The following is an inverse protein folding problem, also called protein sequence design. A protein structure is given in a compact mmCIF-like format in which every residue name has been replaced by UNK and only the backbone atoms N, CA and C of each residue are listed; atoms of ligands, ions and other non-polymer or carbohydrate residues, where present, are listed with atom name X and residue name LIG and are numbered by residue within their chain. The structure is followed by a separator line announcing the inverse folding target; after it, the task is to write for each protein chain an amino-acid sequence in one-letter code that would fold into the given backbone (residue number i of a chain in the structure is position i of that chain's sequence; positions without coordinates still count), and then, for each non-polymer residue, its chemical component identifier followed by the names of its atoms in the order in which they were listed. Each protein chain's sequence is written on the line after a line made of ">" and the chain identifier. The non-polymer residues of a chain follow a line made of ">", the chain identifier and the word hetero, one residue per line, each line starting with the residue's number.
data_IF_430655230133
#
_entry.id   IF_430655230133
#
_cell.length_a   1.000
_cell.length_b   1.000
_cell.length_c   1.000
_cell.angle_alpha   90.00
_cell.angle_beta   90.00
_cell.angle_gamma   90.00
#
_symmetry.space_group_name_H-M   'P 1'
#
loop_
_entity.id
_entity.type
_entity.pdbx_description
1 polymer ?
#
# COMPACT_ATOMS: atom_id res chain seq x y z
N UNK A 1 34.62 -12.35 -5.53
CA UNK A 1 33.66 -11.37 -5.32
C UNK A 1 32.63 -11.64 -4.68
N UNK A 2 32.02 -10.93 -3.79
CA UNK A 2 30.70 -11.18 -3.17
C UNK A 2 29.50 -10.70 -3.40
N UNK A 3 28.35 -11.76 -3.99
CA UNK A 3 27.48 -11.26 -5.04
C UNK A 3 26.12 -10.75 -3.90
N UNK A 4 25.31 -9.90 -4.14
CA UNK A 4 24.48 -10.31 -3.62
C UNK A 4 22.99 -10.44 -4.42
N UNK A 5 22.09 -11.35 -3.65
CA UNK A 5 21.00 -11.69 -4.50
C UNK A 5 20.09 -10.84 -4.96
N UNK A 6 19.61 -10.54 -6.10
CA UNK A 6 18.68 -10.07 -6.37
C UNK A 6 17.35 -10.83 -6.30
N UNK A 7 16.57 -10.01 -4.78
CA UNK A 7 15.41 -10.72 -5.27
C UNK A 7 13.99 -10.20 -6.06
N UNK A 8 13.69 -10.88 -6.44
CA UNK A 8 12.46 -10.68 -7.32
C UNK A 8 11.27 -10.43 -6.49
N UNK A 9 10.09 -9.42 -6.27
CA UNK A 9 9.53 -9.40 -5.22
C UNK A 9 9.56 -7.34 -4.77
N UNK A 10 9.04 -6.44 -6.01
CA UNK A 10 8.32 -4.85 -5.19
C UNK A 10 7.27 -4.85 -5.49
N UNK A 11 6.39 -5.85 -5.49
CA UNK A 11 4.87 -6.00 -5.13
C UNK A 11 4.68 -5.86 -3.75
N UNK A 12 5.03 -6.52 -3.16
CA UNK A 12 4.85 -6.05 -1.62
C UNK A 12 4.69 -4.20 -1.37
N UNK A 13 5.57 -3.46 -2.42
CA UNK A 13 5.37 -2.11 -1.81
C UNK A 13 4.56 -1.83 -2.34
N UNK A 14 3.54 -2.21 -3.75
CA UNK A 14 2.75 -1.54 -4.11
C UNK A 14 1.33 -1.95 -3.84
N UNK A 15 1.64 -3.05 -2.89
CA UNK A 15 0.23 -3.82 -2.40
C UNK A 15 0.16 -2.67 -1.13
N UNK A 16 0.95 -2.50 -0.50
CA UNK A 16 1.04 -1.37 0.91
C UNK A 16 0.61 -0.13 0.44
N UNK A 17 0.94 0.64 -0.67
CA UNK A 17 0.44 2.03 -1.23
C UNK A 17 -1.21 1.53 -1.36
N UNK A 18 -1.75 0.76 -2.12
CA UNK A 18 -2.52 0.72 -2.09
C UNK A 18 -3.47 0.13 -0.90
N UNK A 19 -2.97 -0.34 0.43
CA UNK A 19 -3.88 -0.25 1.40
C UNK A 19 -3.89 0.98 2.03
N UNK A 20 -2.99 1.84 1.62
CA UNK A 20 -2.92 2.93 2.28
C UNK A 20 -4.32 3.88 1.61
N UNK A 21 -4.25 3.75 0.45
CA UNK A 21 -5.25 3.95 -0.51
C UNK A 21 -6.55 3.79 -0.13
N UNK A 22 -6.86 2.82 0.38
CA UNK A 22 -8.27 1.99 0.91
C UNK A 22 -8.16 2.66 2.39
N UNK A 23 -7.32 2.21 2.96
CA UNK A 23 -7.50 2.83 4.15
C UNK A 23 -7.64 4.76 4.51
N UNK A 24 -7.56 5.47 3.53
CA UNK A 24 -7.62 6.89 3.37
C UNK A 24 -9.44 7.04 2.65
N UNK A 25 -9.46 6.24 2.19
CA UNK A 25 -11.30 5.85 1.88
C UNK A 25 -12.11 5.55 2.99
N UNK A 26 -11.68 4.41 3.76
CA UNK A 26 -12.57 4.29 5.26
C UNK A 26 -12.63 5.38 5.62
N UNK A 27 -10.97 6.29 6.35
CA UNK A 27 -11.07 6.88 7.28
C UNK A 27 -12.00 8.22 6.70
N UNK A 28 -11.62 9.04 5.42
CA UNK A 28 -12.67 9.80 4.70
C UNK A 28 -14.46 9.63 4.81
N UNK A 29 -14.80 8.50 4.65
CA UNK A 29 -15.71 7.95 4.57
C UNK A 29 -16.28 8.21 6.05
N UNK A 30 -15.99 8.04 7.12
CA UNK A 30 -16.62 8.59 8.58
C UNK A 30 -16.45 10.35 8.76
N UNK A 31 -16.47 10.96 8.10
CA UNK A 31 -16.56 12.15 7.96
C UNK A 31 -17.71 12.73 7.22
N UNK A 32 -18.28 12.17 5.92
CA UNK A 32 -19.23 12.50 5.30
C UNK A 32 -20.73 11.90 5.73
N UNK A 33 -21.76 13.08 5.40
CA UNK A 33 -22.98 12.67 6.21
C UNK A 33 -23.69 11.47 5.19
N UNK A 34 -23.07 11.32 3.70
CA UNK A 34 -23.33 10.59 2.67
C UNK A 34 -23.41 9.00 3.04
N UNK A 35 -22.19 8.93 4.25
CA UNK A 35 -21.97 7.59 4.40
C UNK A 35 -22.31 7.58 5.41
N UNK A 36 -23.09 7.99 6.46
CA UNK A 36 -23.84 7.40 7.60
C UNK A 36 -22.55 8.49 9.35
N UNK A 37 -22.07 9.35 8.48
CA UNK A 37 -21.30 10.27 9.75
C UNK A 37 -22.46 11.26 10.16
N UNK A 38 -22.40 11.56 11.71
CA UNK A 38 -23.33 12.46 12.61
C UNK A 38 -23.41 13.49 12.28
N UNK A 39 -22.09 13.78 11.81
CA UNK A 39 -21.71 15.53 11.48
C UNK A 39 -20.54 15.73 9.78
N UNK A 40 -20.67 16.67 9.42
CA UNK A 40 -19.76 17.23 8.06
C UNK A 40 -18.56 17.53 9.11
N UNK A 41 -17.54 16.52 8.86
CA UNK A 41 -16.40 16.58 9.56
C UNK A 41 -15.26 17.21 8.52
N UNK A 42 -15.47 18.28 7.80
CA UNK A 42 -14.19 19.11 6.99
C UNK A 42 -12.74 19.15 7.05
N UNK A 43 -12.43 19.86 8.39
CA UNK A 43 -11.12 19.77 8.80
C UNK A 43 -10.18 18.38 9.12
N UNK A 44 -11.43 17.65 9.49
CA UNK A 44 -10.87 15.71 9.97
C UNK A 44 -10.64 15.29 8.11
N UNK A 45 -11.31 15.46 7.73
CA UNK A 45 -11.22 14.85 6.18
C UNK A 45 -10.28 15.19 5.78
N UNK A 46 -9.91 16.56 5.42
CA UNK A 46 -8.41 17.54 4.59
C UNK A 46 -7.53 16.29 5.53
N UNK A 47 -7.38 16.73 6.28
CA UNK A 47 -6.32 15.94 7.73
C UNK A 47 -5.76 14.38 6.77
N UNK A 48 -7.14 13.44 6.83
CA UNK A 48 -6.83 12.55 6.70
C UNK A 48 -6.64 12.61 5.21
N UNK A 49 -7.07 13.16 4.21
CA UNK A 49 -6.20 13.28 2.81
C UNK A 49 -4.63 13.75 2.76
N UNK A 50 -4.21 14.83 3.30
CA UNK A 50 -2.75 15.26 3.30
C UNK A 50 -2.10 13.93 3.97
N UNK A 51 -2.41 13.02 5.14
CA UNK A 51 -1.35 12.39 6.00
C UNK A 51 -1.59 11.16 4.84
N UNK A 52 -2.87 10.19 4.34
CA UNK A 52 -2.43 9.55 3.24
C UNK A 52 -1.60 10.04 2.24
N UNK A 53 -2.06 11.05 1.61
CA UNK A 53 -1.48 11.64 0.31
C UNK A 53 0.45 11.83 0.74
N UNK A 54 0.81 11.79 1.93
CA UNK A 54 2.24 12.67 2.42
C UNK A 54 2.60 10.45 2.67
N UNK A 55 1.68 9.86 2.63
CA UNK A 55 2.53 7.86 3.26
C UNK A 55 2.69 7.44 1.89
N UNK A 56 1.78 8.08 0.87
CA UNK A 56 1.23 7.76 -0.88
C UNK A 56 2.40 8.19 -1.18
N UNK A 57 3.30 9.22 -1.29
CA UNK A 57 4.48 9.65 -1.65
C UNK A 57 5.58 8.87 -1.41
N UNK A 58 5.66 8.79 0.31
CA UNK A 58 7.03 8.02 1.09
C UNK A 58 6.76 6.57 0.55
N UNK A 59 5.74 6.04 -0.08
CA UNK A 59 5.87 4.77 -0.82
C UNK A 59 6.48 4.76 -2.39
N UNK A 60 5.80 5.13 -2.40
CA UNK A 60 6.74 5.87 -4.34
C UNK A 60 7.76 6.03 -4.32
N UNK A 61 8.34 6.78 -3.02
CA UNK A 61 9.46 6.93 -3.25
C UNK A 61 10.36 5.99 -2.61
N UNK A 62 10.00 4.83 -2.03
CA UNK A 62 10.87 3.66 -2.06
C UNK A 62 10.68 2.91 -2.75
N UNK A 63 9.91 2.78 -3.65
CA UNK A 63 9.71 1.97 -4.38
C UNK A 63 11.08 2.55 -5.78
N UNK A 64 11.91 3.88 -5.85
CA UNK A 64 12.91 4.25 -6.32
C UNK A 64 14.18 3.95 -5.82
N UNK A 65 14.55 3.79 -4.82
CA UNK A 65 16.00 3.19 -4.51
C UNK A 65 15.82 1.27 -4.97
N UNK A 66 14.72 0.57 -4.75
CA UNK A 66 14.48 -0.48 -5.19
C UNK A 66 14.69 -1.11 -6.74
N UNK A 67 14.21 -0.11 -7.34
CA UNK A 67 14.12 -0.42 -8.91
C UNK A 67 15.51 0.23 -9.53
N UNK A 68 16.30 1.54 -8.62
CA UNK A 68 17.59 1.63 -9.38
C UNK A 68 18.65 0.66 -8.71
N UNK A 69 18.29 -0.25 -8.12
CA UNK A 69 19.17 -1.25 -7.59
C UNK A 69 18.93 -2.32 -8.22
N UNK A 70 18.08 -2.04 -8.88
CA UNK A 70 17.38 -3.52 -9.45
C UNK A 70 17.81 -3.61 -11.26
N UNK A 71 17.68 -2.40 -11.81
CA UNK A 71 18.48 -1.94 -12.78
C UNK A 71 19.79 -1.84 -13.06
N UNK A 72 20.61 -1.49 -12.08
CA UNK A 72 22.25 -1.65 -11.70
C UNK A 72 22.30 -3.15 -11.91
N UNK A 73 21.55 -3.92 -11.96
CA UNK A 73 22.08 -5.14 -11.04
C UNK A 73 22.98 -6.21 -12.19
N UNK A 74 23.02 -5.37 -13.39
CA UNK A 74 23.91 -6.57 -14.54
C UNK A 74 25.19 -6.26 -14.34
N UNK A 75 25.50 -4.61 -14.03
CA UNK A 75 26.80 -3.68 -13.66
C UNK A 75 27.26 -3.92 -12.32
N UNK A 76 26.59 -4.30 -11.39
CA UNK A 76 26.82 -4.61 -9.40
C UNK A 76 27.07 -5.85 -10.03
N UNK A 77 27.28 -6.98 -10.76
CA UNK A 77 28.21 -8.13 -10.75
C UNK A 77 29.68 -8.67 -11.13
N UNK A 78 30.49 -7.34 -11.58
CA UNK A 78 31.01 -7.45 -11.89
C UNK A 78 32.50 -6.46 -10.96
N UNK A 79 31.54 -5.51 -10.29
CA UNK A 79 32.14 -4.34 -9.40
C UNK A 79 31.55 -4.32 -7.75
N UNK A 80 32.77 -4.79 -7.15
CA UNK A 80 31.82 -4.97 -5.59
C UNK A 80 31.36 -3.42 -4.83
N UNK A 81 31.89 -2.20 -5.32
CA UNK A 81 31.46 -1.00 -5.21
C UNK A 81 29.67 -1.12 -5.44
N UNK A 82 29.70 -0.91 -6.71
CA UNK A 82 27.98 -1.12 -7.13
C UNK A 82 27.38 -1.92 -6.28
N UNK A 83 27.98 -3.43 -6.10
CA UNK A 83 26.98 -4.33 -5.12
C UNK A 83 26.46 -3.88 -3.82
N UNK A 84 27.72 -3.44 -3.27
CA UNK A 84 27.76 -2.59 -1.94
C UNK A 84 26.71 -1.39 -1.81
N UNK A 85 26.98 -0.62 -2.83
CA UNK A 85 25.46 0.61 -3.27
C UNK A 85 24.28 -0.27 -3.63
N UNK A 86 24.43 -0.87 -3.96
CA UNK A 86 22.70 -1.64 -4.69
C UNK A 86 22.08 -2.41 -3.34
N UNK A 87 23.13 -3.01 -2.45
CA UNK A 87 22.53 -3.67 -1.20
C UNK A 87 21.84 -2.33 -0.48
N UNK A 88 22.88 -1.57 -0.06
CA UNK A 88 22.11 -0.34 0.51
C UNK A 88 20.45 0.34 0.39
N UNK A 89 20.50 0.51 -1.33
CA UNK A 89 19.45 1.25 -1.48
C UNK A 89 18.62 0.03 -1.56
N UNK A 90 18.81 -1.03 -1.95
CA UNK A 90 17.98 -2.58 -1.43
C UNK A 90 17.04 -2.18 -0.01
N UNK A 91 18.50 -2.79 0.92
CA UNK A 91 17.50 -2.55 2.67
C UNK A 91 16.94 -0.80 2.91
N UNK A 92 17.17 -0.06 2.80
CA UNK A 92 17.07 1.22 2.93
C UNK A 92 15.38 1.52 2.25
N UNK A 93 14.70 0.92 1.22
CA UNK A 93 13.75 0.63 0.64
C UNK A 93 12.96 -0.72 1.31
N UNK A 94 13.96 -1.34 1.84
CA UNK A 94 12.75 -2.98 2.59
C UNK A 94 12.06 -1.74 4.11
N UNK A 95 13.04 -1.51 5.24
CA UNK A 95 13.21 -1.21 5.78
C UNK A 95 12.25 -0.09 6.16
N UNK A 96 11.73 1.02 4.85
CA UNK A 96 11.05 2.39 4.84
C UNK A 96 9.84 2.08 4.72
N UNK A 97 9.65 0.84 4.20
CA UNK A 97 8.60 0.17 3.56
C UNK A 97 7.59 -0.39 4.94
N UNK A 98 8.69 -1.01 5.89
CA UNK A 98 8.50 -2.61 7.22
C UNK A 98 8.11 -1.10 8.08
N UNK A 99 8.88 0.03 7.93
CA UNK A 99 8.21 0.95 9.43
C UNK A 99 7.01 1.88 8.88
N UNK A 100 6.60 1.82 7.61
CA UNK A 100 5.15 2.22 7.12
C UNK A 100 4.37 1.28 7.49
N UNK A 101 4.43 0.39 7.14
CA UNK A 101 3.72 -1.26 7.08
C UNK A 101 2.96 -1.12 8.49
N UNK A 102 4.22 -1.09 9.23
CA UNK A 102 3.70 -0.95 10.96
C UNK A 102 3.00 0.34 11.38
N UNK A 103 3.18 1.63 11.04
CA UNK A 103 2.59 3.17 10.81
C UNK A 103 0.76 2.33 10.60
N UNK A 104 0.78 1.76 9.57
CA UNK A 104 -0.68 1.51 8.43
C UNK A 104 -1.26 0.43 9.34
N UNK A 105 -0.80 -0.66 10.06
CA UNK A 105 -1.48 -1.47 10.95
C UNK A 105 -1.79 -0.67 12.25
N UNK A 106 -1.07 0.54 13.07
CA UNK A 106 -1.29 0.56 14.07
C UNK A 106 -2.50 1.67 13.80
N UNK A 107 -2.56 2.81 12.95
CA UNK A 107 -3.35 3.26 13.09
C UNK A 107 -5.18 2.83 12.06
N UNK A 108 -4.95 1.34 11.27
CA UNK A 108 -6.33 0.70 11.31
C UNK A 108 -6.44 0.54 12.05
N UNK A 109 -5.80 -0.34 13.30
CA UNK A 109 -6.27 -0.45 14.77
C UNK A 109 -6.76 0.64 15.59
N UNK A 110 -6.20 2.06 15.45
CA UNK A 110 -6.70 2.98 16.20
C UNK A 110 -7.56 3.66 15.69
N UNK A 111 -8.17 3.19 14.53
CA UNK A 111 -9.38 3.91 13.90
C UNK A 111 -10.66 2.97 14.33
N UNK A 112 -10.18 1.76 14.20
CA UNK A 112 -11.66 1.08 14.63
C UNK A 112 -11.58 0.69 16.22
N UNK A 113 -11.17 1.29 16.95
CA UNK A 113 -11.33 1.21 18.40
C UNK A 113 -11.36 2.75 18.48
N UNK A 114 -11.00 4.13 18.16
CA UNK A 114 -11.04 5.31 18.69
C UNK A 114 -12.74 6.13 17.37
N UNK A 115 -13.01 5.90 16.42
CA UNK A 115 -13.80 6.37 15.54
C UNK A 115 -15.49 5.34 15.78
N UNK A 116 -15.74 5.93 16.48
CA UNK A 116 -17.74 4.89 16.39
C UNK A 116 -18.03 4.69 14.74
N UNK A 117 -17.90 5.67 14.11
CA UNK A 117 -19.20 5.83 12.47
C UNK A 117 -18.14 4.79 11.99
N UNK A 118 -16.90 4.75 12.37
CA UNK A 118 -16.50 3.06 11.23
C UNK A 118 -16.89 1.65 11.03
N UNK A 119 -16.75 1.20 10.18
CA UNK A 119 -16.98 0.27 9.69
C UNK A 119 -15.58 -0.90 10.35
N UNK A 120 -15.58 -1.31 11.46
CA UNK A 120 -14.31 -2.06 12.63
C UNK A 120 -14.00 -3.33 11.73
N UNK A 121 -14.86 -4.06 10.64
CA UNK A 121 -14.59 -5.36 9.82
C UNK A 121 -13.52 -4.20 8.66
N UNK A 122 -13.54 -3.59 7.88
CA UNK A 122 -12.86 -2.85 7.09
C UNK A 122 -11.51 -2.58 7.82
N UNK A 123 -11.50 -2.11 8.86
CA UNK A 123 -9.96 -1.74 9.20
C UNK A 123 -9.31 -2.98 9.81
N UNK A 124 -10.32 -4.00 10.69
CA UNK A 124 -9.35 -5.59 10.66
C UNK A 124 -8.93 -6.28 9.60
N UNK A 125 -9.70 -5.53 8.50
CA UNK A 125 -9.32 -6.60 7.17
C UNK A 125 -8.02 -5.57 6.18
N UNK A 126 -8.42 -4.47 6.59
CA UNK A 126 -7.04 -3.92 5.93
C UNK A 126 -5.64 -4.08 6.81
N UNK A 127 -5.61 -4.21 8.24
CA UNK A 127 -4.77 -4.25 9.12
C UNK A 127 -4.56 -5.81 8.94
N UNK A 128 -5.21 -6.96 8.50
CA UNK A 128 -5.03 -8.04 8.59
C UNK A 128 -3.83 -8.24 7.21
N UNK A 129 -4.45 -7.84 5.87
CA UNK A 129 -3.74 -7.75 4.43
C UNK A 129 -2.45 -7.44 4.64
N UNK A 130 -2.27 -6.22 5.56
CA UNK A 130 -1.15 -5.34 5.89
C UNK A 130 -0.33 -6.54 6.75
N UNK A 131 -0.40 -7.31 7.53
CA UNK A 131 0.37 -8.29 8.56
C UNK A 131 0.31 -9.53 7.81
N UNK A 132 -0.34 -9.56 6.80
CA UNK A 132 0.33 -10.77 5.79
C UNK A 132 1.15 -10.60 4.81
N UNK A 133 1.55 -9.39 4.35
CA UNK A 133 2.62 -8.98 3.56
C UNK A 133 3.73 -8.19 4.67
N UNK A 134 3.19 -8.01 5.92
CA UNK A 134 4.60 -7.41 6.28
C UNK A 134 5.90 -8.76 6.47
N UNK A 135 5.90 -10.00 6.49
CA UNK A 135 6.87 -10.96 6.52
C UNK A 135 7.72 -10.69 5.24
N UNK A 136 7.59 -10.63 4.10
CA UNK A 136 8.10 -10.23 3.20
C UNK A 136 9.29 -9.10 3.15
N UNK A 137 9.26 -7.63 3.46
CA UNK A 137 10.27 -7.12 3.75
C UNK A 137 11.09 -6.98 5.16
N UNK A 138 10.50 -8.21 6.01
CA UNK A 138 11.44 -8.82 7.27
C UNK A 138 12.44 -9.82 6.68
N UNK A 139 11.79 -10.83 5.82
CA UNK A 139 12.71 -11.60 5.32
C UNK A 139 13.49 -11.29 4.50
N UNK A 140 13.69 -10.17 3.23
CA UNK A 140 14.29 -9.59 2.75
C UNK A 140 15.37 -8.72 3.37
N UNK A 141 14.94 -7.89 4.40
CA UNK A 141 16.19 -7.72 5.25
C UNK A 141 17.31 -8.22 6.11
N UNK A 142 16.50 -9.77 6.48
CA UNK A 142 17.51 -11.18 6.88
C UNK A 142 17.91 -11.20 5.53
N UNK A 143 17.84 -11.57 4.46
CA UNK A 143 18.26 -12.35 3.70
C UNK A 143 19.31 -11.22 3.05
N UNK A 144 19.10 -10.19 2.50
CA UNK A 144 20.10 -9.11 2.07
C UNK A 144 21.50 -8.95 3.01
N UNK A 145 21.49 -9.11 3.54
CA UNK A 145 22.53 -9.39 4.74
C UNK A 145 23.53 -10.41 4.38
N UNK A 146 23.19 -11.39 3.70
CA UNK A 146 24.13 -12.71 3.58
C UNK A 146 24.74 -12.32 2.02
N UNK A 147 25.99 -12.49 2.09
CA UNK A 147 26.65 -11.95 1.18
C UNK A 147 27.61 -13.54 0.60
N UNK A 148 27.02 -13.99 -0.98
CA UNK A 148 27.33 -14.88 -1.63
C UNK A 148 28.43 -15.10 -2.31
N UNK A 149 29.06 -16.25 -2.23
CA UNK A 149 30.30 -15.99 -2.79
C UNK A 149 30.12 -16.30 -4.66
N UNK A 150 29.19 -17.27 -4.73
CA UNK A 150 28.66 -18.14 -5.91
C UNK A 150 27.15 -17.59 -6.15
N UNK A 151 26.97 -17.31 -7.44
CA UNK A 151 25.43 -16.70 -7.44
C UNK A 151 24.72 -17.96 -8.54
N UNK A 152 25.80 -18.87 -8.97
CA UNK A 152 25.06 -20.31 -9.43
C UNK A 152 24.94 -21.45 -8.53
N UNK A 153 25.54 -21.82 -7.68
CA UNK A 153 25.44 -22.32 -6.52
C UNK A 153 23.74 -22.34 -6.23
N UNK A 154 23.18 -23.70 -6.19
CA UNK A 154 21.65 -23.61 -5.84
C UNK A 154 21.49 -23.86 -4.62
N UNK A 155 20.84 -22.70 -3.95
CA UNK A 155 20.41 -22.59 -2.37
C UNK A 155 20.21 -23.88 -2.41
N UNK A 156 20.32 -24.38 -0.94
CA UNK A 156 19.77 -25.44 -0.27
C UNK A 156 18.27 -25.48 -0.66
N UNK A 157 17.47 -26.76 -0.84
CA UNK A 157 16.53 -26.98 -0.47
C UNK A 157 15.69 -26.20 0.22
N UNK A 158 16.15 -26.67 1.35
CA UNK A 158 15.27 -25.30 2.79
C UNK A 158 15.47 -24.01 2.35
N UNK A 159 16.44 -23.45 2.17
CA UNK A 159 16.41 -21.97 1.94
C UNK A 159 15.51 -21.52 0.83
N UNK A 160 15.34 -22.29 -0.35
CA UNK A 160 14.66 -22.39 -1.78
C UNK A 160 12.88 -22.56 -0.70
N UNK A 161 12.85 -23.30 -0.20
CA UNK A 161 11.37 -23.86 0.70
C UNK A 161 11.03 -21.88 1.15
N UNK A 162 12.07 -21.78 2.24
CA UNK A 162 11.61 -20.89 2.76
C UNK A 162 11.32 -19.56 2.11
N UNK A 163 11.72 -19.39 1.21
CA UNK A 163 11.52 -17.75 -0.23
C UNK A 163 10.70 -17.73 -0.40
N UNK A 164 10.29 -18.92 -0.98
CA UNK A 164 8.69 -19.25 -1.83
C UNK A 164 7.59 -19.00 -0.01
N UNK A 165 7.65 -19.77 0.85
CA UNK A 165 6.97 -19.97 1.73
C UNK A 165 6.15 -18.45 2.42
N UNK A 166 8.02 -17.72 2.35
CA UNK A 166 7.78 -16.29 3.70
C UNK A 166 7.57 -15.29 2.37
N UNK A 167 8.12 -15.50 1.48
CA UNK A 167 8.45 -14.18 0.95
C UNK A 167 7.31 -14.17 -0.39
N UNK A 168 7.05 -14.97 -1.56
CA UNK A 168 6.35 -15.20 -2.09
C UNK A 168 4.89 -15.75 -2.20
N UNK A 169 4.90 -16.41 -1.43
CA UNK A 169 3.32 -16.74 -1.07
C UNK A 169 2.52 -15.98 -0.14
N UNK A 170 2.66 -14.95 0.90
CA UNK A 170 2.06 -13.88 1.38
C UNK A 170 1.59 -12.84 0.27
N UNK A 171 2.32 -12.70 -0.97
CA UNK A 171 2.65 -11.20 -1.60
C UNK A 171 1.35 -11.70 -2.49
N UNK A 172 1.24 -13.26 -2.99
CA UNK A 172 -0.02 -13.62 -3.96
C UNK A 172 -1.11 -13.73 -3.74
N UNK A 173 -1.16 -14.44 -2.35
CA UNK A 173 -1.97 -14.46 -1.31
C UNK A 173 -2.84 -13.07 -1.27
N UNK A 174 -1.77 -11.88 -0.44
CA UNK A 174 -2.70 -11.01 -0.74
C UNK A 174 -3.27 -10.34 -2.22
N UNK A 175 -2.32 -10.35 -3.16
CA UNK A 175 -3.02 -10.14 -4.45
C UNK A 175 -4.29 -10.87 -5.18
N UNK A 176 -4.37 -11.70 -5.19
CA UNK A 176 -5.26 -12.78 -5.17
C UNK A 176 -6.73 -12.04 -3.74
N UNK A 177 -6.65 -12.12 -2.69
CA UNK A 177 -7.67 -11.62 -1.75
C UNK A 177 -8.11 -10.27 -2.63
N UNK A 178 -7.12 -9.36 -2.79
CA UNK A 178 -7.78 -8.14 -3.63
C UNK A 178 -7.63 -8.10 -5.00
N UNK A 179 -7.45 -8.99 -5.42
CA UNK A 179 -8.52 -9.55 -7.15
C UNK A 179 -9.51 -10.06 -6.58
N UNK A 180 -9.49 -11.11 -6.34
CA UNK A 180 -10.55 -11.43 -6.06
C UNK A 180 -12.18 -10.72 -5.41
N UNK A 181 -11.94 -9.82 -4.64
CA UNK A 181 -13.05 -8.84 -3.58
C UNK A 181 -12.82 -8.02 -4.67
N UNK A 182 -14.37 -7.51 -5.05
CA UNK A 182 -14.93 -6.17 -5.50
C UNK A 182 -14.15 -5.20 -4.68
N UNK A 183 -13.47 -5.08 -4.33
CA UNK A 183 -12.65 -3.84 -3.66
C UNK A 183 -12.94 -2.42 -3.56
N UNK A 184 -13.78 -1.72 -5.09
CA UNK A 184 -14.86 -1.08 -5.03
C UNK A 184 -15.98 -1.24 -4.15
N UNK A 185 -16.75 -2.47 -4.23
CA UNK A 185 -17.50 -2.54 -3.26
C UNK A 185 -17.59 -2.74 -2.50
N UNK A 186 -16.43 -2.90 -1.45
CA UNK A 186 -16.37 -3.39 -0.22
C UNK A 186 -15.58 -2.25 0.69
N UNK A 187 -14.80 -1.35 0.24
CA UNK A 187 -14.34 -0.05 0.42
C UNK A 187 -15.30 1.06 0.30
N UNK A 188 -16.28 1.54 -0.51
CA UNK A 188 -17.01 2.04 -1.57
C UNK A 188 -16.17 2.94 -2.01
N UNK A 189 -14.85 2.83 -2.75
CA UNK A 189 -14.12 3.74 -3.55
C UNK A 189 -14.69 4.20 -4.76
N UNK A 190 -14.59 5.28 -5.26
CA UNK A 190 -15.54 5.40 -6.39
C UNK A 190 -14.97 5.09 -7.63
N UNK A 191 -15.28 5.37 -8.88
CA UNK A 191 -14.48 4.34 -10.06
C UNK A 191 -13.11 5.52 -10.26
N UNK A 192 -12.93 6.51 -9.54
CA UNK A 192 -11.21 7.08 -9.49
C UNK A 192 -11.06 7.28 -8.27
N UNK A 193 -11.18 6.53 -7.09
CA UNK A 193 -11.50 6.52 -5.18
C UNK A 193 -11.04 8.19 -5.23
N UNK A 194 -11.08 8.40 -4.05
CA UNK A 194 -11.10 9.23 -3.35
C UNK A 194 -9.65 10.48 -3.77
N UNK A 195 -10.06 10.95 -4.81
CA UNK A 195 -8.52 12.10 -5.22
C UNK A 195 -9.28 13.67 -4.62
N UNK A 196 -9.98 13.77 -4.36
CA UNK A 196 -10.50 15.31 -4.43
C UNK A 196 -9.94 16.21 -3.55
N UNK A 197 -9.12 16.58 -3.57
CA UNK A 197 -8.28 17.61 -2.30
C UNK A 197 -8.96 18.82 -2.26
N UNK A 198 -9.63 19.24 -2.84
CA UNK A 198 -10.47 20.40 -2.94
C UNK A 198 -11.98 20.28 -2.81
N UNK A 199 -12.70 20.27 -1.80
CA UNK A 199 -14.07 20.39 -1.31
C UNK A 199 -15.18 21.16 -2.51
N UNK A 200 -14.63 22.03 -2.64
CA UNK A 200 -15.46 22.90 -3.54
C UNK A 200 -15.87 22.02 -5.07
N UNK A 201 -15.30 20.96 -5.34
CA UNK A 201 -15.92 19.94 -6.49
C UNK A 201 -17.14 19.25 -5.66
N UNK A 202 -17.07 19.04 -4.75
CA UNK A 202 -18.05 18.20 -4.06
C UNK A 202 -19.53 18.89 -3.91
N UNK A 203 -18.85 20.06 -3.47
CA UNK A 203 -20.31 21.38 -2.54
C UNK A 203 -21.10 21.44 -4.10
N UNK A 204 -20.28 21.99 -5.45
CA UNK A 204 -21.03 21.84 -7.06
C UNK A 204 -21.38 20.72 -7.15
N UNK A 205 -21.28 19.70 -7.01
CA UNK A 205 -22.06 18.15 -7.56
C UNK A 205 -23.50 18.17 -6.58
N UNK A 206 -23.09 18.51 -5.30
CA UNK A 206 -24.40 18.49 -4.54
C UNK A 206 -25.47 19.33 -4.50
N UNK A 207 -25.14 20.71 -4.80
CA UNK A 207 -26.01 21.80 -5.53
C UNK A 207 -26.47 21.52 -6.61
N UNK A 208 -25.86 20.86 -8.03
CA UNK A 208 -25.98 20.40 -8.90
C UNK A 208 -27.60 19.50 -8.81
N UNK A 209 -26.96 18.47 -7.99
CA UNK A 209 -27.87 17.10 -7.32
C UNK A 209 -28.93 17.66 -7.04
N UNK A 210 -28.85 18.57 -5.80
CA UNK A 210 -30.47 19.64 -5.29
C UNK A 210 -30.86 20.15 -6.34
N UNK A 211 -30.59 20.92 -7.40
CA UNK A 211 -30.87 21.75 -8.14
C UNK A 211 -31.74 20.44 -9.71
N UNK A 212 -31.61 19.67 -9.77
CA UNK A 212 -32.04 18.61 -10.78
C UNK A 212 -32.89 17.38 -9.94
N UNK A 213 -33.07 17.31 -8.77
CA UNK A 213 -34.07 16.17 -8.32
C UNK A 213 -33.30 14.93 -8.06
N UNK A 214 -32.30 14.77 -9.14
CA UNK A 214 -31.42 13.74 -9.43
C UNK A 214 -30.87 13.28 -8.20
N UNK A 215 -30.89 11.56 -8.05
CA UNK A 215 -30.40 10.99 -6.92
C UNK A 215 -28.69 10.80 -6.98
N UNK A 216 -28.40 11.24 -6.33
CA UNK A 216 -26.27 10.84 -6.32
C UNK A 216 -25.87 9.62 -6.64
N UNK A 217 -26.35 8.96 -7.06
CA UNK A 217 -26.19 7.56 -7.77
C UNK A 217 -26.43 7.67 -9.25
N UNK A 218 -26.99 8.76 -9.99
CA UNK A 218 -27.40 8.35 -11.34
C UNK A 218 -25.90 9.76 -11.79
N UNK A 219 -25.58 10.67 -11.12
CA UNK A 219 -24.74 11.32 -11.15
C UNK A 219 -23.36 10.76 -11.35
N UNK A 220 -22.85 10.00 -10.80
CA UNK A 220 -21.84 8.85 -10.68
C UNK A 220 -22.19 8.21 -12.06
N UNK A 221 -22.96 7.35 -12.44
CA UNK A 221 -23.27 6.57 -13.52
C UNK A 221 -23.48 7.94 -14.92
N UNK A 222 -23.38 8.79 -15.16
CA UNK A 222 -23.66 9.60 -16.27
C UNK A 222 -22.15 9.82 -17.09
N UNK A 223 -20.97 9.70 -16.11
CA UNK A 223 -19.84 9.32 -17.07
C UNK A 223 -19.35 8.07 -17.40
N UNK A 224 -20.59 7.43 -17.75
CA UNK A 224 -20.78 5.95 -18.16
C UNK A 224 -21.23 6.26 -19.59
N UNK A 225 -20.36 7.32 -20.44
CA UNK A 225 -20.28 7.20 -22.11
C UNK A 225 -19.22 7.92 -22.73
#
# INVERSE_FOLDING_TARGET
>A
MKYAQATVGLGFIGISSDATKLLRCVLVHTTLPEYGASRDRRTARRCYRYFCCIFEFAFLASTVPGTVASYGYSSARSDQAKADRNLRLLNVSASVVLAFQVVTIIVSMLAAYKVKEINRIRCFELAALTLLVMPVPIYRLCVLQIRTINVFEPLSPSARAIFYIVHLVPEWLCASVLLGTNVRARFCTGRWGDYELRESLRDKRLEKVAENGISLGEVDGSKAV
#
